data_IF_620479962308
#
_entry.id   IF_620479962308
#
_cell.length_a   1.000
_cell.length_b   1.000
_cell.length_c   1.000
_cell.angle_alpha   90.00
_cell.angle_beta   90.00
_cell.angle_gamma   90.00
#
_symmetry.space_group_name_H-M   'P 1'
#
loop_
_entity.id
_entity.type
_entity.pdbx_description
1 polymer ?
#
# COMPACT_ATOMS: atom_id res chain seq x y z
N UNK A 1 -21.68 -16.20 3.46
CA UNK A 1 -20.93 -14.76 2.61
C UNK A 1 -20.31 -14.09 3.27
N UNK A 2 -18.85 -14.10 2.91
CA UNK A 2 -18.17 -14.21 3.38
C UNK A 2 -17.68 -12.20 3.58
N UNK A 3 -18.14 -11.52 4.57
CA UNK A 3 -17.75 -10.20 4.94
C UNK A 3 -17.11 -9.88 5.83
N UNK A 4 -15.52 -10.27 6.93
CA UNK A 4 -14.71 -9.83 7.58
C UNK A 4 -13.24 -9.08 7.37
N UNK A 5 -13.23 -8.80 6.01
CA UNK A 5 -11.50 -8.61 5.89
C UNK A 5 -11.20 -7.20 6.42
N UNK A 6 -11.27 -7.29 7.53
CA UNK A 6 -10.68 -5.72 8.31
C UNK A 6 -9.41 -5.94 7.66
N UNK A 7 -8.30 -4.25 7.73
CA UNK A 7 -7.34 -4.08 7.00
C UNK A 7 -5.74 -5.01 8.16
N UNK A 8 -6.22 -6.20 7.72
CA UNK A 8 -5.28 -7.10 8.87
C UNK A 8 -3.92 -7.46 7.31
N UNK A 9 -2.92 -7.15 8.29
CA UNK A 9 -1.61 -7.24 7.25
C UNK A 9 -1.67 -9.11 6.36
N UNK A 10 -0.67 -9.03 5.36
CA UNK A 10 -0.83 -10.29 4.82
C UNK A 10 -0.56 -11.32 5.49
N UNK A 11 0.47 -11.30 6.40
CA UNK A 11 1.32 -11.54 7.23
C UNK A 11 2.00 -11.16 8.95
N UNK A 12 1.74 -11.66 9.55
CA UNK A 12 3.08 -11.31 10.70
C UNK A 12 3.74 -11.69 11.06
N UNK A 13 5.12 -11.67 12.04
CA UNK A 13 5.82 -12.27 12.33
C UNK A 13 6.70 -12.05 13.87
N UNK A 14 6.54 -13.49 14.18
CA UNK A 14 6.69 -13.52 15.48
C UNK A 14 8.24 -14.10 15.98
N UNK A 15 8.94 -13.52 17.07
CA UNK A 15 9.75 -14.43 17.49
C UNK A 15 9.51 -15.42 18.54
N UNK A 16 9.79 -16.67 18.50
CA UNK A 16 9.64 -17.51 19.70
C UNK A 16 10.71 -17.21 20.60
N UNK A 17 9.81 -17.65 22.22
CA UNK A 17 10.61 -17.47 23.19
C UNK A 17 12.35 -18.18 23.33
N UNK A 18 12.25 -19.61 22.83
CA UNK A 18 12.88 -20.85 23.15
C UNK A 18 13.82 -21.26 22.43
N UNK A 19 14.15 -20.41 20.82
CA UNK A 19 15.28 -20.86 20.36
C UNK A 19 15.71 -19.49 19.45
N UNK A 20 15.09 -18.51 19.57
CA UNK A 20 15.45 -17.51 18.22
C UNK A 20 14.84 -17.80 17.16
N UNK A 21 13.60 -18.91 16.90
CA UNK A 21 12.74 -19.38 16.14
C UNK A 21 11.96 -18.15 15.58
N UNK A 22 11.61 -18.24 14.61
CA UNK A 22 10.54 -17.33 13.83
C UNK A 22 9.23 -17.86 13.18
N UNK A 23 8.71 -17.45 13.78
CA UNK A 23 6.70 -18.17 13.40
C UNK A 23 6.33 -17.17 12.32
N UNK A 24 6.31 -17.47 10.95
CA UNK A 24 5.40 -16.60 10.50
C UNK A 24 3.76 -16.91 10.47
N UNK A 25 3.24 -15.88 10.20
CA UNK A 25 1.38 -16.18 10.91
C UNK A 25 1.14 -15.69 9.38
N UNK A 26 -0.49 -16.17 9.17
CA UNK A 26 -1.31 -16.12 8.06
C UNK A 26 -2.80 -16.16 8.51
N UNK A 27 -3.57 -14.70 7.86
CA UNK A 27 -5.15 -15.12 8.24
C UNK A 27 -5.34 -16.18 7.66
N UNK A 28 -6.08 -16.90 8.41
CA UNK A 28 -7.26 -17.79 8.20
C UNK A 28 -8.39 -17.51 7.55
N UNK A 29 -9.33 -18.38 6.77
CA UNK A 29 -11.05 -18.28 6.12
C UNK A 29 -11.62 -17.41 7.31
N UNK A 30 -11.49 -17.90 8.36
CA UNK A 30 -11.45 -16.72 9.53
C UNK A 30 -10.94 -15.57 10.26
N UNK A 31 -10.46 -15.09 9.45
CA UNK A 31 -9.49 -13.91 9.67
C UNK A 31 -8.82 -14.05 10.84
N UNK A 32 -8.45 -14.96 11.84
CA UNK A 32 -7.89 -15.22 12.72
C UNK A 32 -6.12 -15.62 12.23
N UNK A 33 -5.01 -15.28 12.83
CA UNK A 33 -3.70 -15.57 12.21
C UNK A 33 -3.49 -17.01 12.85
N UNK A 34 -2.92 -17.70 11.83
CA UNK A 34 -2.43 -18.75 12.29
C UNK A 34 -0.58 -18.87 11.51
N UNK A 35 -0.20 -19.93 12.01
CA UNK A 35 1.31 -20.14 12.06
C UNK A 35 0.98 -20.85 11.22
N UNK A 36 1.81 -20.25 9.69
CA UNK A 36 2.20 -21.09 8.70
C UNK A 36 3.13 -22.01 8.38
N UNK A 37 4.64 -21.34 8.88
CA UNK A 37 5.93 -21.91 9.03
C UNK A 37 6.72 -21.11 9.89
N UNK A 38 7.21 -22.14 10.52
CA UNK A 38 8.52 -21.76 11.83
C UNK A 38 9.79 -21.90 11.03
N UNK A 39 10.58 -20.63 11.28
CA UNK A 39 11.76 -20.75 10.85
C UNK A 39 12.88 -20.83 11.69
N UNK A 40 13.56 -21.76 11.76
CA UNK A 40 14.83 -22.25 12.59
C UNK A 40 16.11 -20.90 12.23
N UNK A 41 17.25 -20.57 13.13
CA UNK A 41 18.03 -20.22 12.41
C UNK A 41 19.00 -20.02 10.95
N UNK A 42 18.83 -20.82 10.67
CA UNK A 42 19.14 -21.52 9.47
C UNK A 42 18.63 -20.94 8.28
N UNK A 43 17.10 -20.50 8.16
CA UNK A 43 16.50 -20.58 6.97
C UNK A 43 15.92 -19.21 7.50
N UNK A 44 16.68 -18.67 8.59
CA UNK A 44 16.33 -17.02 8.63
C UNK A 44 17.08 -15.99 8.15
N UNK A 45 17.63 -16.25 7.22
CA UNK A 45 18.55 -16.27 7.03
C UNK A 45 19.07 -15.96 5.06
N UNK A 46 19.45 -14.82 4.35
CA UNK A 46 19.54 -15.05 2.71
C UNK A 46 20.95 -16.07 2.66
N UNK A 47 20.79 -17.07 2.46
CA UNK A 47 21.94 -18.03 2.62
C UNK A 47 22.11 -18.13 1.04
N UNK A 48 23.05 -17.78 0.28
CA UNK A 48 23.31 -17.41 -0.97
C UNK A 48 23.99 -18.85 -1.78
N UNK A 49 22.84 -19.62 -1.59
CA UNK A 49 23.43 -21.24 -2.37
C UNK A 49 21.77 -22.32 -2.01
N UNK A 50 20.94 -21.91 -1.28
CA UNK A 50 19.73 -22.78 -0.65
C UNK A 50 18.70 -22.98 -1.56
N UNK A 51 17.79 -21.95 -1.71
CA UNK A 51 16.24 -22.01 -2.44
C UNK A 51 16.48 -22.89 -4.19
N UNK A 52 17.25 -22.01 -4.75
CA UNK A 52 17.41 -22.55 -5.77
C UNK A 52 17.85 -23.67 -6.54
N UNK A 53 18.70 -24.19 -5.75
CA UNK A 53 19.61 -25.64 -5.47
C UNK A 53 18.86 -26.52 -5.26
N UNK A 54 18.73 -26.53 -3.80
CA UNK A 54 17.73 -27.55 -2.74
C UNK A 54 16.45 -27.35 -2.33
N UNK A 55 15.87 -26.10 -2.55
CA UNK A 55 14.86 -26.25 -2.52
C UNK A 55 14.04 -26.00 -0.87
N UNK A 56 14.90 -25.32 0.17
CA UNK A 56 15.13 -25.23 1.16
C UNK A 56 13.98 -23.72 1.76
N UNK A 57 13.07 -23.98 2.77
CA UNK A 57 12.45 -22.92 2.90
C UNK A 57 13.35 -21.45 3.02
N UNK A 58 13.03 -20.16 2.97
CA UNK A 58 13.43 -19.35 3.32
C UNK A 58 12.84 -17.88 3.87
N UNK A 59 12.63 -17.35 5.30
CA UNK A 59 11.79 -16.38 5.61
C UNK A 59 11.35 -15.18 4.61
N UNK A 60 12.91 -14.64 4.51
CA UNK A 60 12.40 -13.26 3.09
C UNK A 60 11.66 -13.91 1.98
N UNK A 61 11.92 -15.29 1.62
CA UNK A 61 11.32 -15.48 -0.22
C UNK A 61 10.38 -15.88 0.10
N UNK A 62 9.59 -16.37 1.48
CA UNK A 62 8.32 -16.79 1.51
C UNK A 62 7.76 -15.37 2.11
N UNK A 63 8.33 -14.42 2.90
CA UNK A 63 7.51 -13.10 3.13
C UNK A 63 7.27 -12.59 1.56
N UNK A 64 7.78 -12.21 0.78
CA UNK A 64 8.15 -12.04 -0.29
C UNK A 64 6.48 -12.36 -1.40
N UNK A 65 6.77 -14.25 -1.63
CA UNK A 65 5.82 -14.71 -2.15
C UNK A 65 4.56 -14.64 -1.36
N UNK A 66 4.49 -14.47 -0.24
CA UNK A 66 2.75 -13.79 0.36
C UNK A 66 2.56 -12.61 -0.15
N UNK A 67 3.51 -11.41 -0.12
CA UNK A 67 2.74 -10.24 -0.67
C UNK A 67 2.99 -9.78 -2.10
N UNK A 68 3.44 -10.96 -2.85
CA UNK A 68 3.01 -11.28 -4.38
C UNK A 68 1.69 -11.81 -4.63
N UNK A 69 0.87 -12.57 -3.08
CA UNK A 69 -0.06 -13.14 -3.29
C UNK A 69 -0.31 -14.37 -3.53
N UNK A 70 1.06 -15.43 -3.44
CA UNK A 70 0.97 -16.43 -3.60
C UNK A 70 0.17 -17.32 -2.37
N UNK A 71 0.36 -18.41 -2.59
CA UNK A 71 -0.32 -19.35 -1.42
C UNK A 71 1.06 -19.24 -0.29
N UNK A 72 0.60 -19.24 0.83
CA UNK A 72 1.43 -19.29 2.12
C UNK A 72 2.04 -21.03 2.35
N UNK A 73 2.98 -20.97 2.72
CA UNK A 73 3.53 -22.60 3.42
C UNK A 73 2.63 -22.91 4.52
N UNK A 74 2.22 -24.42 4.17
CA UNK A 74 1.07 -24.61 5.55
C UNK A 74 1.97 -25.94 6.05
N UNK A 75 3.16 -25.82 6.85
CA UNK A 75 3.57 -27.33 7.40
C UNK A 75 4.16 -27.21 8.69
N UNK A 76 3.18 -25.84 9.48
CA UNK A 76 3.45 -25.87 10.80
C UNK A 76 2.73 -27.07 11.74
N UNK A 77 3.34 -27.23 12.50
CA UNK A 77 2.88 -28.08 13.88
C UNK A 77 2.06 -27.84 14.59
N UNK A 78 1.10 -28.14 15.13
CA UNK A 78 -0.21 -27.50 16.49
C UNK A 78 0.14 -27.28 17.38
N UNK A 79 1.79 -27.20 17.81
CA UNK A 79 2.22 -27.03 19.20
C UNK A 79 2.78 -25.77 18.46
N UNK A 80 2.71 -24.94 17.77
CA UNK A 80 3.94 -23.80 17.00
C UNK A 80 2.71 -22.62 16.75
N UNK A 81 1.56 -22.84 17.28
CA UNK A 81 0.50 -21.87 17.74
C UNK A 81 0.46 -21.74 18.85
N UNK A 82 0.37 -22.66 19.82
CA UNK A 82 1.04 -21.58 21.08
C UNK A 82 2.08 -21.52 21.33
N UNK A 83 3.36 -21.80 20.84
CA UNK A 83 4.35 -20.83 21.10
C UNK A 83 4.21 -19.49 20.63
N UNK A 84 3.28 -19.87 19.23
CA UNK A 84 3.59 -18.25 18.84
C UNK A 84 2.64 -17.08 19.46
N UNK A 85 1.43 -17.56 20.20
CA UNK A 85 0.87 -16.84 20.92
C UNK A 85 1.77 -16.13 22.23
N UNK A 86 2.75 -16.68 22.66
CA UNK A 86 3.70 -16.14 23.84
C UNK A 86 4.85 -15.07 23.25
N UNK A 87 4.81 -15.28 21.69
CA UNK A 87 6.26 -14.56 21.02
C UNK A 87 5.80 -13.65 20.76
N UNK A 88 7.46 -12.64 20.29
CA UNK A 88 7.02 -10.94 20.79
C UNK A 88 7.22 -10.57 19.07
N UNK A 89 6.14 -9.80 18.84
CA UNK A 89 6.19 -9.28 16.99
C UNK A 89 7.51 -8.68 16.71
N UNK A 90 7.97 -9.38 15.17
CA UNK A 90 9.39 -8.56 14.76
C UNK A 90 8.91 -8.15 13.45
N UNK A 91 9.64 -7.34 13.09
CA UNK A 91 9.22 -6.62 11.43
C UNK A 91 10.19 -7.86 10.45
N UNK A 92 9.90 -7.73 9.16
CA UNK A 92 10.88 -8.02 8.17
C UNK A 92 12.03 -6.68 7.84
N UNK A 93 11.88 -5.72 7.85
CA UNK A 93 12.80 -4.76 8.22
C UNK A 93 13.74 -4.92 9.74
N UNK A 94 13.28 -5.15 10.95
CA UNK A 94 14.19 -5.66 11.56
C UNK A 94 14.91 -6.99 11.17
N UNK A 95 14.74 -7.98 10.75
CA UNK A 95 15.42 -9.23 10.35
C UNK A 95 16.04 -8.71 9.31
N UNK A 96 15.92 -7.92 8.20
CA UNK A 96 16.81 -7.69 7.46
C UNK A 96 18.20 -7.00 7.53
N UNK A 97 17.52 -5.97 8.77
CA UNK A 97 18.53 -5.12 9.30
C UNK A 97 19.75 -6.32 10.54
N UNK A 98 19.18 -6.79 10.85
CA UNK A 98 19.58 -8.07 11.73
C UNK A 98 20.95 -8.94 10.95
N UNK A 99 20.16 -9.05 9.73
CA UNK A 99 21.17 -9.91 8.37
C UNK A 99 22.39 -9.28 8.35
N UNK A 100 22.13 -8.03 7.89
CA UNK A 100 22.83 -7.13 7.48
C UNK A 100 24.32 -6.86 8.41
N UNK A 101 23.74 -6.56 9.76
CA UNK A 101 24.52 -6.68 10.48
C UNK A 101 25.66 -7.94 10.78
N UNK A 102 25.10 -9.36 10.90
CA UNK A 102 25.49 -10.41 11.09
C UNK A 102 26.63 -10.56 9.30
N UNK A 103 26.39 -9.64 8.97
CA UNK A 103 27.05 -9.90 7.19
C UNK A 103 28.31 -8.75 7.13
N UNK A 104 28.41 -8.10 8.28
CA UNK A 104 29.39 -7.01 8.27
C UNK A 104 30.64 -7.34 9.45
N UNK A 105 30.00 -7.91 10.30
CA UNK A 105 30.95 -8.21 11.66
C UNK A 105 31.55 -9.40 11.29
N UNK A 106 31.82 -9.83 10.10
CA UNK A 106 32.55 -11.51 9.47
C UNK A 106 32.70 -12.44 10.37
N UNK A 107 31.93 -12.58 11.03
CA UNK A 107 31.90 -14.09 12.10
C UNK A 107 31.95 -15.21 11.06
N UNK A 108 33.17 -16.06 11.12
CA UNK A 108 33.68 -16.95 10.53
C UNK A 108 33.20 -17.72 9.12
N UNK A 109 31.75 -16.78 8.84
CA UNK A 109 31.43 -17.38 7.65
C UNK A 109 30.70 -15.91 6.44
N UNK A 110 31.44 -15.06 6.64
CA UNK A 110 30.63 -13.67 5.67
C UNK A 110 31.14 -13.88 4.52
N UNK A 111 31.17 -15.41 3.60
CA UNK A 111 30.89 -15.81 2.33
C UNK A 111 29.89 -15.65 2.40
N UNK A 112 28.99 -16.66 2.80
CA UNK A 112 27.36 -17.12 2.92
C UNK A 112 26.32 -15.85 3.27
N UNK A 113 26.79 -14.81 3.68
CA UNK A 113 25.95 -13.54 3.64
C UNK A 113 25.63 -12.47 2.59
N UNK A 114 26.72 -12.95 0.87
CA UNK A 114 27.03 -11.88 0.75
C UNK A 114 25.38 -10.61 0.08
N UNK A 115 24.61 -11.01 0.33
CA UNK A 115 23.19 -10.77 -0.16
C UNK A 115 22.21 -10.08 0.62
N UNK A 116 22.87 -10.31 2.01
CA UNK A 116 22.11 -9.51 3.29
C UNK A 116 22.28 -8.11 3.83
N UNK A 117 23.28 -7.39 3.57
CA UNK A 117 23.59 -6.07 3.41
C UNK A 117 22.45 -4.88 2.95
N UNK A 118 21.92 -5.31 1.44
CA UNK A 118 20.94 -4.43 1.06
C UNK A 118 19.81 -5.25 0.83
N UNK A 119 19.29 -6.61 1.88
CA UNK A 119 18.28 -7.27 1.55
C UNK A 119 16.86 -6.42 2.32
N UNK A 120 16.77 -5.16 2.25
CA UNK A 120 15.86 -4.66 2.75
C UNK A 120 15.62 -3.61 1.55
N UNK A 121 16.07 -3.14 1.02
CA UNK A 121 16.25 -2.23 -0.22
C UNK A 121 15.72 -2.97 -1.49
N UNK A 122 16.18 -4.60 -1.34
CA UNK A 122 15.95 -5.15 -2.38
C UNK A 122 14.86 -5.44 -1.92
N UNK A 123 14.13 -5.96 -1.18
CA UNK A 123 12.22 -6.28 -0.80
C UNK A 123 11.46 -5.35 -0.85
N UNK A 124 11.97 -4.12 -0.77
CA UNK A 124 11.06 -3.04 -0.73
C UNK A 124 11.28 -2.98 -2.28
N UNK A 125 12.18 -2.48 -3.44
CA UNK A 125 12.67 -2.73 -4.57
C UNK A 125 11.66 -3.68 -5.14
N UNK A 126 11.36 -4.43 -4.99
CA UNK A 126 10.25 -6.09 -5.40
C UNK A 126 9.02 -5.47 -5.06
N UNK A 127 8.68 -5.44 -4.12
CA UNK A 127 7.17 -4.99 -3.06
C UNK A 127 6.85 -3.99 -4.21
N UNK A 128 7.20 -2.84 -3.90
CA UNK A 128 6.87 -1.51 -4.73
C UNK A 128 7.36 -1.91 -6.47
N UNK A 129 7.86 -2.44 -6.74
CA UNK A 129 7.83 -3.01 -8.17
C UNK A 129 6.10 -3.47 -8.58
N UNK A 130 5.92 -4.12 -7.98
CA UNK A 130 4.92 -5.28 -7.90
C UNK A 130 3.77 -4.52 -7.88
N UNK A 131 3.51 -3.48 -7.12
CA UNK A 131 2.35 -2.45 -7.02
C UNK A 131 2.37 -0.99 -8.32
N UNK A 132 3.30 -1.07 -8.30
CA UNK A 132 3.69 -0.06 -9.44
C UNK A 132 2.56 -0.29 -10.68
N UNK A 133 1.92 0.93 -10.92
CA UNK A 133 0.80 0.11 -12.21
C UNK A 133 0.74 1.42 -13.07
N UNK A 134 2.14 2.31 -12.85
CA UNK A 134 1.79 3.26 -14.27
C UNK A 134 1.67 3.34 -15.87
N UNK A 135 1.33 2.10 -16.20
CA UNK A 135 1.02 2.12 -17.20
C UNK A 135 -0.23 1.26 -17.68
N UNK A 136 -1.45 1.39 -16.14
CA UNK A 136 -2.51 0.56 -15.76
C UNK A 136 -3.82 1.32 -16.68
N UNK A 137 -4.37 0.83 -17.18
CA UNK A 137 -5.96 1.79 -17.07
C UNK A 137 -5.98 2.43 -15.95
N UNK A 138 -6.92 3.78 -16.04
CA UNK A 138 -7.50 4.30 -14.67
C UNK A 138 -8.60 3.44 -14.32
N UNK A 139 -9.17 3.53 -12.89
CA UNK A 139 -10.11 2.71 -12.26
C UNK A 139 -11.25 3.36 -12.11
N UNK A 140 -12.03 4.10 -13.12
CA UNK A 140 -13.10 4.75 -13.07
C UNK A 140 -14.39 4.49 -13.45
N UNK A 141 -14.73 2.98 -13.83
CA UNK A 141 -16.29 2.95 -14.21
C UNK A 141 -16.19 1.59 -12.88
N UNK A 142 -16.95 2.61 -11.71
CA UNK A 142 -17.73 2.08 -10.89
C UNK A 142 -19.08 2.34 -10.38
N UNK A 143 -19.94 3.17 -10.77
CA UNK A 143 -21.28 3.56 -11.09
C UNK A 143 -22.04 2.09 -11.23
N UNK A 144 -23.15 1.79 -10.36
CA UNK A 144 -23.96 1.25 -10.74
C UNK A 144 -23.99 -0.56 -11.11
N UNK A 145 -22.89 -0.90 -11.63
CA UNK A 145 -22.87 -2.24 -12.71
C UNK A 145 -21.00 -2.86 -11.75
N UNK A 146 -20.75 -1.83 -11.76
CA UNK A 146 -18.87 -2.28 -11.15
C UNK A 146 -18.60 -1.53 -9.65
N UNK A 147 -19.38 -1.82 -9.01
CA UNK A 147 -18.89 -1.48 -7.14
C UNK A 147 -17.57 -2.46 -6.96
N UNK A 148 -16.88 -1.45 -6.36
CA UNK A 148 -15.52 -2.01 -5.43
C UNK A 148 -15.71 -3.44 -4.98
N UNK A 149 -16.66 -3.51 -3.89
CA UNK A 149 -17.43 -4.75 -3.46
C UNK A 149 -17.46 -5.89 -4.41
N UNK A 150 -17.80 -5.32 -5.53
CA UNK A 150 -18.68 -6.73 -6.22
C UNK A 150 -17.94 -7.36 -7.83
N UNK A 151 -16.80 -6.33 -8.44
CA UNK A 151 -16.34 -6.29 -9.93
C UNK A 151 -15.60 -5.43 -10.15
N UNK A 152 -14.64 -5.12 -9.61
CA UNK A 152 -13.18 -4.49 -9.94
C UNK A 152 -12.21 -5.65 -9.94
N UNK A 153 -11.64 -5.86 -11.52
CA UNK A 153 -10.12 -6.91 -11.64
C UNK A 153 -9.32 -6.67 -10.08
N UNK A 154 -8.64 -5.16 -10.19
CA UNK A 154 -7.65 -5.03 -9.12
C UNK A 154 -8.32 -4.59 -8.02
N UNK A 155 -9.30 -5.46 -7.37
CA UNK A 155 -9.96 -4.73 -5.88
C UNK A 155 -8.65 -5.36 -4.88
N UNK A 156 -7.95 -6.47 -4.88
CA UNK A 156 -7.67 -7.38 -3.97
C UNK A 156 -5.79 -7.12 -4.36
N UNK A 157 -5.35 -6.45 -5.64
CA UNK A 157 -3.98 -5.47 -5.81
C UNK A 157 -3.87 -4.80 -4.51
N UNK A 158 -2.54 -4.95 -4.62
CA UNK A 158 -1.82 -3.79 -3.76
C UNK A 158 -2.19 -2.52 -4.54
N UNK A 159 -1.96 -1.37 -3.90
CA UNK A 159 -2.39 -0.07 -4.10
C UNK A 159 -0.95 0.52 -4.43
N UNK A 160 -0.44 1.19 -5.83
CA UNK A 160 -0.13 2.22 -5.96
C UNK A 160 0.17 3.31 -5.05
N UNK A 161 1.66 2.81 -4.65
CA UNK A 161 1.93 4.73 -3.17
C UNK A 161 1.78 6.19 -4.32
N UNK A 162 2.11 5.85 -5.25
CA UNK A 162 1.78 7.00 -6.30
C UNK A 162 0.82 7.28 -6.52
N UNK A 163 -0.40 6.56 -6.70
CA UNK A 163 -1.29 6.50 -7.50
C UNK A 163 -2.29 7.96 -7.05
N UNK A 164 -3.05 8.31 -7.71
CA UNK A 164 -4.23 9.38 -7.34
C UNK A 164 -4.98 8.27 -6.55
N UNK A 165 -5.71 8.75 -5.63
CA UNK A 165 -6.58 8.83 -5.00
C UNK A 165 -7.85 9.10 -5.03
N UNK A 166 -9.27 9.13 -6.00
CA UNK A 166 -10.29 10.35 -5.96
C UNK A 166 -11.62 9.47 -4.98
N UNK A 167 -11.65 10.32 -3.65
CA UNK A 167 -13.06 10.43 -3.00
C UNK A 167 -14.17 10.99 -3.58
N UNK A 168 -15.29 10.34 -2.91
CA UNK A 168 -16.71 11.02 -2.73
C UNK A 168 -16.95 11.62 -3.90
N UNK A 169 -16.69 11.83 -5.08
CA UNK A 169 -16.86 11.97 -6.75
C UNK A 169 -18.39 12.07 -6.94
N UNK A 170 -18.51 10.35 -6.55
CA UNK A 170 -19.98 10.19 -6.87
C UNK A 170 -20.75 10.04 -5.79
N UNK A 171 -20.46 10.86 -4.50
CA UNK A 171 -21.50 11.06 -3.17
C UNK A 171 -21.91 12.51 -3.18
N UNK A 172 -21.59 13.43 -4.15
CA UNK A 172 -21.52 14.78 -4.21
C UNK A 172 -23.45 14.88 -4.14
N UNK A 173 -23.59 15.43 -3.52
CA UNK A 173 -25.72 16.01 -3.76
C UNK A 173 -25.53 17.07 -4.76
N UNK A 174 -24.16 17.98 -5.25
CA UNK A 174 -24.10 19.22 -5.99
C UNK A 174 -22.90 19.41 -6.37
N UNK A 175 -22.82 19.22 -7.74
CA UNK A 175 -21.25 19.23 -8.96
C UNK A 175 -20.38 20.06 -8.55
N UNK A 176 -21.16 21.28 -8.53
CA UNK A 176 -20.55 22.67 -8.72
C UNK A 176 -20.65 23.08 -7.17
N UNK A 177 -20.80 22.71 -6.05
CA UNK A 177 -20.58 23.12 -4.51
C UNK A 177 -19.69 22.32 -3.71
N UNK A 178 -20.26 20.88 -4.11
CA UNK A 178 -19.95 20.04 -3.03
C UNK A 178 -18.46 19.54 -3.62
N UNK A 179 -16.97 19.94 -2.96
CA UNK A 179 -15.58 19.27 -3.61
C UNK A 179 -15.98 17.74 -3.11
N UNK A 180 -15.03 17.23 -4.56
CA UNK A 180 -14.39 15.69 -4.12
C UNK A 180 -12.92 15.99 -3.75
N UNK A 181 -12.39 15.11 -3.24
CA UNK A 181 -11.46 14.69 -2.47
C UNK A 181 -10.39 13.87 -3.71
N UNK A 182 -9.13 14.40 -3.62
CA UNK A 182 -8.04 13.84 -4.48
C UNK A 182 -6.40 13.93 -3.85
N UNK A 183 -5.97 12.84 -3.19
CA UNK A 183 -4.96 12.72 -3.06
C UNK A 183 -4.02 11.82 -4.12
N UNK A 184 -2.50 12.99 -4.19
CA UNK A 184 -1.47 12.28 -4.55
C UNK A 184 -0.74 11.27 -3.98
N UNK A 185 -0.54 9.44 -4.19
CA UNK A 185 0.26 8.88 -3.30
C UNK A 185 -0.64 8.80 -1.69
N UNK A 186 -0.81 7.77 -1.31
CA UNK A 186 -0.83 6.82 -0.23
C UNK A 186 -0.88 7.86 1.34
N UNK A 187 0.35 8.43 1.12
CA UNK A 187 0.72 8.91 2.39
C UNK A 187 -0.08 10.22 2.16
N UNK A 188 -0.17 11.04 1.05
CA UNK A 188 -1.31 12.02 1.46
C UNK A 188 -2.42 11.36 1.63
N UNK A 189 -3.31 10.41 1.55
CA UNK A 189 -4.27 10.27 2.08
C UNK A 189 -4.49 9.87 3.47
N UNK A 190 -3.09 9.12 3.85
CA UNK A 190 -3.30 9.38 5.44
C UNK A 190 -3.02 10.50 6.30
N UNK A 191 -2.13 11.25 5.77
CA UNK A 191 -2.45 12.91 5.96
C UNK A 191 -4.25 13.29 6.48
N UNK A 192 -4.31 13.43 4.72
CA UNK A 192 -5.59 13.76 5.08
C UNK A 192 -6.64 13.20 5.91
N UNK A 193 -6.49 11.98 6.45
CA UNK A 193 -7.70 11.28 7.42
C UNK A 193 -7.11 11.48 8.57
N UNK A 194 -6.02 12.11 9.37
CA UNK A 194 -5.20 12.01 10.05
C UNK A 194 -5.45 14.00 10.32
N UNK A 195 -5.17 14.56 9.84
CA UNK A 195 -5.70 16.07 9.78
C UNK A 195 -6.64 16.46 9.16
N UNK A 196 -7.87 15.57 8.65
CA UNK A 196 -9.12 16.18 8.16
C UNK A 196 -10.14 16.64 8.74
N UNK A 197 -11.11 17.66 8.07
CA UNK A 197 -12.09 18.30 8.96
C UNK A 197 -13.17 17.32 9.14
N UNK A 198 -13.14 16.14 9.96
CA UNK A 198 -13.90 15.16 10.28
C UNK A 198 -13.26 14.77 11.45
N UNK A 199 -13.51 15.14 12.30
CA UNK A 199 -13.23 14.73 14.26
C UNK A 199 -12.22 13.56 13.89
N UNK A 200 -11.12 13.18 13.33
CA UNK A 200 -10.27 12.21 13.08
C UNK A 200 -10.91 10.41 14.02
N UNK A 201 -11.65 10.41 13.29
CA UNK A 201 -12.50 8.57 13.87
C UNK A 201 -11.47 7.72 14.48
N UNK A 202 -11.27 7.64 15.88
CA UNK A 202 -9.80 6.93 16.07
C UNK A 202 -9.66 5.66 15.86
N UNK A 203 -10.56 5.19 15.38
CA UNK A 203 -10.50 3.44 14.62
C UNK A 203 -9.69 4.01 13.16
N UNK A 204 -10.05 4.87 12.96
CA UNK A 204 -9.08 4.94 11.02
C UNK A 204 -7.77 5.82 11.54
N UNK A 205 -8.10 6.65 12.11
CA UNK A 205 -5.98 7.08 12.62
C UNK A 205 -5.49 5.63 13.33
N UNK A 206 -6.04 4.54 14.16
CA UNK A 206 -5.12 3.05 14.67
C UNK A 206 -5.24 2.42 12.98
N UNK A 207 -6.51 2.64 12.55
CA UNK A 207 -6.15 1.59 10.55
C UNK A 207 -4.54 2.21 9.69
N UNK A 208 -4.80 3.73 10.09
CA UNK A 208 -3.60 4.20 8.91
C UNK A 208 -2.62 3.89 9.93
N UNK A 209 -2.02 3.97 10.86
CA UNK A 209 -1.01 3.14 11.56
C UNK A 209 -0.75 2.03 11.78
N UNK A 210 -1.42 1.12 11.92
CA UNK A 210 -1.30 -0.27 11.07
C UNK A 210 -0.63 -0.66 9.98
N UNK A 211 -1.33 0.53 8.72
CA UNK A 211 -0.96 -0.22 7.37
C UNK A 211 0.46 0.54 7.31
N UNK A 212 0.66 2.08 7.72
CA UNK A 212 1.77 2.48 7.88
C UNK A 212 2.85 1.53 8.24
N UNK A 213 2.82 0.94 9.26
CA UNK A 213 3.95 -0.08 10.13
C UNK A 213 4.04 -1.91 9.04
N UNK A 214 2.82 -2.27 8.83
CA UNK A 214 2.76 -2.79 7.94
C UNK A 214 3.27 -3.08 6.86
N UNK A 215 3.24 -1.03 6.01
CA UNK A 215 4.11 -1.36 4.94
C UNK A 215 5.78 -0.67 4.87
N UNK A 216 5.62 -0.25 6.06
CA UNK A 216 7.08 0.20 6.10
C UNK A 216 8.12 -0.74 6.96
N UNK A 217 6.98 -1.56 7.80
CA UNK A 217 8.09 -3.09 8.15
C UNK A 217 8.15 -3.92 7.53
N UNK A 218 7.13 -4.33 6.85
CA UNK A 218 7.12 -5.52 6.06
C UNK A 218 7.00 -5.48 4.24
N UNK A 219 6.89 -4.25 3.88
CA UNK A 219 6.94 -4.24 2.60
C UNK A 219 5.35 -4.57 2.09
N UNK A 220 4.38 -4.54 3.03
CA UNK A 220 3.01 -5.05 2.52
C UNK A 220 1.94 -3.85 2.90
N UNK A 221 2.18 -4.03 1.53
CA UNK A 221 1.43 -2.69 0.51
C UNK A 221 -0.24 -3.09 0.86
N UNK A 222 -1.11 -2.10 1.22
CA UNK A 222 -2.52 -1.47 1.42
C UNK A 222 -3.21 -2.21 -0.09
N UNK A 223 -4.24 -3.11 0.16
CA UNK A 223 -5.39 -3.17 -1.36
C UNK A 223 -5.34 -2.59 -1.81
N UNK A 224 -6.06 -2.08 -3.10
CA UNK A 224 -7.06 -0.60 -3.63
C UNK A 224 -8.76 -0.81 -2.50
N UNK A 225 -9.20 -2.48 -2.27
CA UNK A 225 -10.38 -2.61 -1.29
C UNK A 225 -10.04 -1.60 -0.35
N UNK A 226 -8.70 -2.08 0.61
CA UNK A 226 -8.31 -1.42 2.08
C UNK A 226 -8.39 0.07 1.64
N UNK A 227 -7.65 0.98 0.72
CA UNK A 227 -7.99 2.18 0.33
C UNK A 227 -8.86 2.81 0.41
N UNK A 228 -9.83 1.94 -0.02
CA UNK A 228 -11.39 2.22 -0.59
C UNK A 228 -12.58 2.39 0.58
N UNK A 229 -12.10 1.15 1.24
CA UNK A 229 -12.66 1.45 3.29
C UNK A 229 -12.25 2.27 3.80
N UNK A 230 -10.94 2.69 4.06
CA UNK A 230 -10.33 3.47 4.87
C UNK A 230 -11.17 5.35 4.33
N UNK A 231 -10.89 5.56 2.61
CA UNK A 231 -11.93 6.87 2.83
C UNK A 231 -13.35 6.48 2.57
N UNK A 232 -13.98 5.57 3.12
CA UNK A 232 -15.28 5.50 3.29
C UNK A 232 -15.52 5.72 2.15
N UNK A 233 -15.57 4.89 0.80
CA UNK A 233 -15.90 5.37 -0.41
C UNK A 233 -15.75 4.00 -1.13
N UNK A 234 -16.75 3.52 -1.98
CA UNK A 234 -17.03 2.55 -2.61
C UNK A 234 -16.81 2.18 -3.95
N UNK A 235 -17.00 3.50 -4.12
CA UNK A 235 -16.51 4.69 -5.23
C UNK A 235 -15.88 5.10 -5.81
N UNK A 236 -14.46 4.92 -5.20
CA UNK A 236 -12.97 5.21 -5.01
C UNK A 236 -12.22 5.46 -6.48
N UNK A 237 -12.18 6.23 -7.17
CA UNK A 237 -11.40 6.25 -8.67
C UNK A 237 -10.51 6.40 -8.09
N UNK A 238 -9.31 6.09 -9.30
CA UNK A 238 -7.66 5.72 -9.17
C UNK A 238 -7.46 6.02 -10.27
N UNK A 239 -5.90 6.88 -10.71
CA UNK A 239 -5.10 7.24 -11.63
C UNK A 239 -3.79 7.22 -11.00
N UNK A 240 -3.27 6.09 -11.87
CA UNK A 240 -1.88 6.08 -11.62
C UNK A 240 -0.87 7.01 -12.24
N UNK A 241 -0.96 8.09 -12.87
CA UNK A 241 -0.21 9.00 -13.46
C UNK A 241 -1.18 10.60 -13.41
N UNK A 242 -0.40 11.60 -13.32
CA UNK A 242 -0.92 13.06 -13.44
C UNK A 242 -1.70 13.37 -14.65
N UNK A 243 -0.92 12.89 -15.91
CA UNK A 243 -1.73 12.76 -17.10
C UNK A 243 -3.26 12.05 -17.26
N UNK A 244 -3.11 10.96 -16.62
CA UNK A 244 -4.16 10.20 -16.74
C UNK A 244 -5.40 10.46 -16.09
N UNK A 245 -4.94 11.67 -15.22
CA UNK A 245 -6.23 12.23 -13.83
C UNK A 245 -6.29 13.62 -14.70
N UNK A 246 -5.66 14.25 -15.40
CA UNK A 246 -5.89 15.37 -15.84
C UNK A 246 -6.48 15.17 -17.06
N UNK A 247 -6.85 13.82 -18.22
CA UNK A 247 -7.56 13.54 -19.37
C UNK A 247 -8.80 13.75 -18.61
N UNK A 248 -8.97 12.75 -17.50
CA UNK A 248 -10.01 12.39 -16.82
C UNK A 248 -11.39 13.29 -16.70
N UNK A 249 -10.26 14.29 -15.89
CA UNK A 249 -11.19 15.86 -15.59
C UNK A 249 -11.28 16.82 -16.89
N UNK A 250 -10.58 16.76 -17.87
CA UNK A 250 -11.17 17.63 -19.28
C UNK A 250 -12.56 16.63 -19.43
N UNK A 251 -11.87 15.57 -19.74
CA UNK A 251 -13.16 14.56 -20.22
C UNK A 251 -14.27 14.67 -19.74
N UNK A 252 -14.55 14.73 -18.18
CA UNK A 252 -15.84 14.64 -17.51
C UNK A 252 -16.18 16.18 -17.14
N UNK A 253 -15.36 17.02 -17.65
CA UNK A 253 -16.03 18.78 -17.83
C UNK A 253 -16.54 19.26 -18.81
N UNK A 254 -16.30 18.16 -20.43
CA UNK A 254 -17.42 18.46 -21.45
C UNK A 254 -18.48 17.45 -20.62
N UNK A 255 -18.62 16.84 -20.50
CA UNK A 255 -20.20 16.13 -19.59
C UNK A 255 -20.77 16.77 -18.76
N UNK A 256 -21.05 18.45 -19.13
CA UNK A 256 -21.47 19.02 -17.70
C UNK A 256 -22.60 18.57 -16.33
N UNK A 257 -23.45 17.41 -16.99
CA UNK A 257 -23.79 16.80 -16.02
C UNK A 257 -23.43 16.23 -15.16
N UNK A 258 -21.94 15.50 -15.06
CA UNK A 258 -21.22 14.98 -13.96
C UNK A 258 -20.34 15.72 -13.98
N UNK A 259 -19.55 16.90 -14.26
CA UNK A 259 -18.66 17.73 -13.51
C UNK A 259 -18.67 19.25 -14.43
N UNK A 260 -18.55 20.16 -13.58
CA UNK A 260 -17.95 21.34 -14.43
C UNK A 260 -16.45 21.74 -13.85
N UNK A 261 -15.98 22.30 -15.03
CA UNK A 261 -14.24 23.00 -14.56
C UNK A 261 -14.32 24.12 -13.49
N UNK A 262 -15.81 24.28 -12.90
CA UNK A 262 -15.53 25.41 -11.42
C UNK A 262 -15.55 24.13 -10.24
N UNK A 263 -16.17 22.88 -10.82
CA UNK A 263 -16.37 22.11 -9.52
C UNK A 263 -15.03 22.21 -8.61
N UNK A 264 -14.95 22.78 -7.42
CA UNK A 264 -14.01 22.52 -6.51
C UNK A 264 -13.67 20.98 -6.43
N UNK A 265 -12.62 20.60 -6.01
CA UNK A 265 -11.33 19.70 -5.61
C UNK A 265 -10.68 20.14 -3.99
N UNK A 266 -10.96 18.95 -3.24
CA UNK A 266 -10.01 19.43 -1.95
C UNK A 266 -8.75 18.33 -2.54
N UNK A 267 -7.58 18.69 -2.42
CA UNK A 267 -6.75 18.08 -3.02
C UNK A 267 -5.32 18.38 -2.09
N UNK A 268 -4.87 16.98 -1.84
CA UNK A 268 -3.85 16.58 -1.03
C UNK A 268 -3.02 16.21 -2.15
N UNK A 269 -1.08 17.43 -1.31
CA UNK A 269 -0.11 16.09 -2.27
C UNK A 269 1.00 16.94 -1.29
N UNK A 270 2.14 15.86 -1.62
CA UNK A 270 3.43 15.91 -1.06
C UNK A 270 3.71 17.25 -1.94
N UNK A 271 4.23 18.43 -1.70
CA UNK A 271 4.65 19.80 -2.45
C UNK A 271 6.16 19.12 -3.29
N UNK A 272 6.07 19.71 -4.62
CA UNK A 272 7.76 19.76 -5.12
C UNK A 272 8.40 20.75 -4.23
N UNK A 273 9.62 20.01 -3.31
CA UNK A 273 10.64 20.96 -2.46
C UNK A 273 11.22 21.86 -3.69
N UNK A 274 11.17 22.25 -4.84
CA UNK A 274 11.98 22.66 -5.84
C UNK A 274 10.77 23.55 -6.79
N UNK A 275 9.68 23.77 -5.86
CA UNK A 275 8.74 24.66 -7.06
C UNK A 275 9.01 25.83 -6.31
N UNK A 276 8.19 26.90 -6.94
CA UNK A 276 8.50 28.29 -6.03
C UNK A 276 7.21 28.07 -6.40
N UNK A 277 6.66 28.51 -4.36
CA UNK A 277 5.26 28.82 -3.79
C UNK A 277 4.37 29.77 -4.78
N UNK A 278 5.16 30.78 -5.18
CA UNK A 278 4.31 31.65 -5.93
C UNK A 278 4.51 31.61 -7.28
N UNK A 279 4.41 30.06 -7.62
CA UNK A 279 4.10 29.62 -9.10
C UNK A 279 2.38 29.29 -9.24
N UNK A 280 1.76 29.53 -10.35
CA UNK A 280 0.48 29.64 -10.44
C UNK A 280 0.31 27.87 -10.01
N UNK A 281 1.17 27.19 -10.79
CA UNK A 281 1.22 25.86 -10.70
C UNK A 281 1.80 24.96 -9.84
N UNK A 282 1.92 25.83 -8.89
CA UNK A 282 2.25 25.09 -7.25
C UNK A 282 1.23 24.67 -6.69
N UNK A 283 1.42 23.09 -6.21
CA UNK A 283 0.24 22.50 -5.70
C UNK A 283 0.77 22.74 -3.65
N UNK A 284 0.36 23.73 -3.04
CA UNK A 284 0.63 23.25 -1.38
C UNK A 284 0.04 22.06 -1.40
N UNK A 285 0.56 21.80 0.20
CA UNK A 285 0.08 20.71 0.67
C UNK A 285 -1.20 19.97 0.97
N UNK A 286 -2.14 21.43 0.78
CA UNK A 286 -3.73 20.47 0.96
C UNK A 286 -3.82 22.40 0.22
N UNK A 287 -5.40 22.01 -0.51
CA UNK A 287 -4.91 22.64 -1.17
C UNK A 287 -6.65 22.69 -1.89
N UNK A 288 -7.17 24.02 -2.15
CA UNK A 288 -8.96 23.60 -2.55
C UNK A 288 -8.69 24.65 -4.12
N UNK A 289 -8.97 23.84 -5.06
CA UNK A 289 -9.13 24.47 -6.31
C UNK A 289 -10.30 23.95 -7.42
N UNK A 290 -10.31 24.58 -8.66
CA UNK A 290 -11.06 24.21 -9.81
C UNK A 290 -10.48 23.39 -10.19
N UNK A 291 -11.74 22.11 -10.51
CA UNK A 291 -11.31 21.09 -11.13
C UNK A 291 -10.18 20.93 -12.79
N UNK A 292 -10.86 22.23 -13.37
CA UNK A 292 -10.32 22.64 -14.70
C UNK A 292 -9.01 23.95 -14.24
N UNK A 293 -8.66 24.07 -13.23
CA UNK A 293 -7.58 24.24 -12.72
C UNK A 293 -6.94 23.70 -12.11
N UNK A 294 -7.02 22.32 -11.43
CA UNK A 294 -6.22 20.97 -11.30
C UNK A 294 -6.18 20.58 -12.25
N UNK A 295 -6.46 20.06 -13.39
CA UNK A 295 -5.90 19.32 -14.77
C UNK A 295 -5.02 20.34 -15.44
N UNK A 296 -4.75 21.40 -15.49
CA UNK A 296 -4.19 22.24 -16.16
C UNK A 296 -2.76 22.21 -15.34
N UNK A 297 -2.55 22.63 -13.86
CA UNK A 297 -1.77 22.21 -13.35
C UNK A 297 -0.92 20.81 -12.99
N UNK A 298 -1.61 20.15 -13.25
CA UNK A 298 -1.22 18.15 -13.32
C UNK A 298 -0.68 17.83 -14.77
N UNK A 299 -0.79 18.58 -16.19
CA UNK A 299 -1.21 18.46 -17.45
C UNK A 299 -1.06 19.72 -18.14
N UNK A 300 -0.17 20.64 -17.81
CA UNK A 300 -0.16 21.97 -19.13
C UNK A 300 -0.87 21.37 -19.80
N UNK A 301 -1.89 22.38 -20.57
CA UNK A 301 -1.82 22.57 -22.51
C UNK A 301 -1.08 22.64 -23.00
N UNK A 302 -0.30 21.72 -24.16
CA UNK A 302 0.92 22.72 -24.82
C UNK A 302 0.22 23.82 -25.49
N UNK A 303 0.91 25.10 -25.60
CA UNK A 303 0.83 26.59 -25.98
C UNK A 303 0.09 26.12 -27.20
N UNK A 304 -0.48 26.33 -27.71
CA UNK A 304 -1.05 26.47 -29.48
C UNK A 304 -0.20 27.11 -30.23
N UNK A 305 0.77 27.08 -31.12
CA UNK A 305 1.61 27.99 -31.71
C UNK A 305 0.79 28.30 -32.91
#
# INVERSE_FOLDING_TARGET
>A
MMCHNGGMSRFELKMLSDGGEIALLVPGDDAVMHVAHVYPPLEQYPLGTDRYVNDRPNLFLDALDITDGNEPRDDASPGDQERAETGNSVSLRSLAQRAARASADGSGNARRFKDGRDLWDKITAHAAAAVNATGAEPIVDVRRNHNWKKNQPLRNHGADPAAWFVSHFYSRSNSRKDAFFAARGMDQVFVALAEGNVSANPEVVQEVERTRVARDGNADYPTYAQMAKLLDDSNMLVFHDDASFAAWLREQGKAQDVMYPDTPVDVWTEPDPTADPDDPGYLAPHSQLPAGHLANVLAPREAKQ
#
